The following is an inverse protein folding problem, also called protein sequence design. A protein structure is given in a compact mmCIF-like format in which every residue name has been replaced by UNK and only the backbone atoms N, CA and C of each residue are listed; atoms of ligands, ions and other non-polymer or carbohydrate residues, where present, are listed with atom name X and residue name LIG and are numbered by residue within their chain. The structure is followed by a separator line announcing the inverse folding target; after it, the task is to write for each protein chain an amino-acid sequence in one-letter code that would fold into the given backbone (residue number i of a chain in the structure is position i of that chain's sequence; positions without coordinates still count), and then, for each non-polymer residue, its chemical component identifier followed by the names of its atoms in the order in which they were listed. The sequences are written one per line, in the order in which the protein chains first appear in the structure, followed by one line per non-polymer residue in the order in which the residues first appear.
data_IF_480084845906
#
_entry.id   IF_480084845906
#
_cell.length_a   1.000
_cell.length_b   1.000
_cell.length_c   1.000
_cell.angle_alpha   90.00
_cell.angle_beta   90.00
_cell.angle_gamma   90.00
#
_symmetry.space_group_name_H-M   'P 1'
#
loop_
_entity.id
_entity.type
_entity.pdbx_description
1 polymer ?
#
# COMPACT_ATOMS: atom_id res chain seq x y z
N UNK A 1 -11.72 -23.57 40.57
CA UNK A 1 -12.26 -22.22 39.29
C UNK A 1 -12.84 -23.47 37.89
N UNK A 2 -13.62 -24.03 37.85
CA UNK A 2 -13.80 -24.98 36.16
C UNK A 2 -13.83 -23.43 35.57
N UNK A 3 -13.43 -23.08 34.53
CA UNK A 3 -13.23 -21.91 33.08
C UNK A 3 -14.31 -22.28 33.24
N UNK A 4 -15.27 -21.25 32.52
CA UNK A 4 -16.86 -21.08 32.25
C UNK A 4 -16.26 -21.28 30.96
N UNK A 5 -17.47 -22.48 30.49
CA UNK A 5 -17.50 -22.85 28.87
C UNK A 5 -17.47 -21.36 28.02
N UNK A 6 -18.10 -19.75 28.27
CA UNK A 6 -17.92 -18.75 27.59
C UNK A 6 -16.09 -18.67 27.44
N UNK A 7 -15.63 -18.70 28.53
CA UNK A 7 -13.69 -18.63 27.87
C UNK A 7 -13.07 -19.23 27.30
N UNK A 8 -13.56 -20.94 27.08
CA UNK A 8 -13.09 -21.13 26.24
C UNK A 8 -13.33 -21.14 24.81
N UNK A 9 -14.85 -21.10 24.59
CA UNK A 9 -15.31 -20.09 22.87
C UNK A 9 -14.68 -18.95 22.38
N UNK A 10 -14.07 -17.89 23.59
CA UNK A 10 -13.33 -16.99 23.29
C UNK A 10 -12.04 -17.39 22.71
N UNK A 11 -11.45 -18.40 23.49
CA UNK A 11 -10.07 -18.95 23.15
C UNK A 11 -9.82 -19.45 21.80
N UNK A 12 -10.69 -20.59 21.67
CA UNK A 12 -11.07 -20.76 20.62
C UNK A 12 -11.00 -20.24 19.35
N UNK A 13 -12.32 -18.93 19.49
CA UNK A 13 -12.24 -17.81 18.07
C UNK A 13 -10.84 -16.82 18.03
N UNK A 14 -9.71 -16.65 19.19
CA UNK A 14 -8.67 -16.41 18.62
C UNK A 14 -7.59 -16.98 18.00
N UNK A 15 -7.58 -18.90 18.52
CA UNK A 15 -6.92 -19.67 17.23
C UNK A 15 -7.08 -19.84 16.30
N UNK A 16 -9.04 -19.85 16.14
CA UNK A 16 -9.05 -19.79 14.53
C UNK A 16 -8.72 -18.81 13.83
N UNK A 17 -9.00 -17.87 14.02
CA UNK A 17 -8.61 -16.56 13.30
C UNK A 17 -7.10 -17.18 12.68
N UNK A 18 -5.95 -17.27 13.60
CA UNK A 18 -4.76 -17.44 13.55
C UNK A 18 -4.25 -18.29 12.89
N UNK A 19 -5.50 -19.53 12.86
CA UNK A 19 -5.15 -20.40 11.77
C UNK A 19 -5.37 -20.39 10.06
N UNK A 20 -6.48 -19.32 9.71
CA UNK A 20 -7.09 -19.00 8.74
C UNK A 20 -5.84 -18.03 7.78
N UNK A 21 -4.86 -17.54 8.56
CA UNK A 21 -3.76 -16.35 7.73
C UNK A 21 -2.28 -17.43 7.24
N UNK A 22 -2.41 -18.90 7.45
CA UNK A 22 -1.07 -19.64 7.21
C UNK A 22 -1.54 -20.41 5.56
N UNK A 23 -2.32 -20.22 4.85
CA UNK A 23 -2.60 -20.91 3.49
C UNK A 23 -2.19 -19.78 2.28
N UNK A 24 -1.76 -19.25 2.49
CA UNK A 24 -0.97 -18.32 1.61
C UNK A 24 0.50 -17.70 1.54
N UNK A 25 0.88 -19.32 1.31
CA UNK A 25 2.46 -19.52 1.02
C UNK A 25 2.26 -20.28 -0.11
N UNK A 26 2.55 -19.66 -1.64
CA UNK A 26 3.18 -19.91 -2.59
C UNK A 26 3.94 -19.40 -3.94
N UNK A 27 3.95 -18.19 -3.25
CA UNK A 27 4.65 -16.97 -4.57
C UNK A 27 5.86 -17.39 -4.17
N UNK A 28 7.07 -17.77 -4.74
CA UNK A 28 8.64 -17.32 -4.23
C UNK A 28 8.82 -15.69 -5.07
N UNK A 29 9.75 -15.34 -4.07
CA UNK A 29 10.13 -14.00 -4.37
C UNK A 29 9.43 -12.54 -4.01
N UNK A 30 8.43 -12.71 -3.20
CA UNK A 30 7.67 -11.54 -2.60
C UNK A 30 7.93 -11.63 -1.28
N UNK A 31 8.33 -10.23 -0.86
CA UNK A 31 8.67 -9.98 -0.04
C UNK A 31 7.39 -8.86 0.96
N UNK A 32 7.41 -9.25 1.89
CA UNK A 32 6.23 -8.91 2.73
C UNK A 32 6.90 -6.93 3.17
N UNK A 33 6.80 -6.20 2.18
CA UNK A 33 6.91 -4.84 2.45
C UNK A 33 5.81 -3.79 3.63
N UNK A 34 6.27 -3.92 4.99
CA UNK A 34 5.60 -2.43 5.69
C UNK A 34 5.62 -1.12 4.78
N UNK A 35 4.31 -1.14 3.56
CA UNK A 35 4.35 0.46 3.47
C UNK A 35 3.46 1.05 4.19
N UNK A 36 2.98 0.77 5.21
CA UNK A 36 2.22 1.53 6.43
C UNK A 36 2.70 2.86 7.09
N UNK A 37 3.70 3.67 6.75
CA UNK A 37 3.45 5.16 7.53
C UNK A 37 2.32 5.30 7.20
N UNK A 38 1.80 6.09 7.98
CA UNK A 38 0.45 7.22 7.97
C UNK A 38 1.10 8.03 7.08
N UNK A 39 0.88 8.20 5.54
CA UNK A 39 1.33 9.44 4.80
C UNK A 39 0.03 10.40 4.97
N UNK A 40 -0.32 11.82 5.40
CA UNK A 40 -2.02 12.19 5.31
C UNK A 40 -2.13 12.28 3.90
N UNK A 41 -3.03 11.70 3.45
CA UNK A 41 -4.37 11.60 2.62
C UNK A 41 -4.63 12.88 2.09
N UNK A 42 -4.07 13.62 1.05
CA UNK A 42 -4.36 15.05 0.48
C UNK A 42 -5.96 15.30 0.84
N UNK A 43 -6.76 14.49 0.37
CA UNK A 43 -8.22 15.11 0.17
C UNK A 43 -8.87 14.65 1.29
N UNK A 44 -8.92 13.67 2.09
CA UNK A 44 -8.88 13.61 3.85
C UNK A 44 -8.75 14.93 4.50
N UNK A 45 -7.51 15.38 4.50
CA UNK A 45 -6.94 16.48 4.75
C UNK A 45 -7.93 17.60 4.69
N UNK A 46 -8.14 17.60 3.72
CA UNK A 46 -9.06 18.84 3.16
C UNK A 46 -10.48 18.97 3.49
N UNK A 47 -11.01 17.58 4.11
CA UNK A 47 -12.33 17.05 4.45
C UNK A 47 -12.41 16.84 5.94
N UNK A 48 -10.94 16.50 6.84
CA UNK A 48 -10.91 16.49 8.46
C UNK A 48 -11.23 15.03 8.44
N UNK A 49 -11.31 14.25 7.79
CA UNK A 49 -11.78 12.82 7.78
C UNK A 49 -10.39 11.79 8.46
N UNK A 50 -10.86 11.32 9.23
CA UNK A 50 -9.86 10.40 10.08
C UNK A 50 -9.03 9.58 9.30
N UNK A 51 -7.76 8.88 9.91
CA UNK A 51 -6.87 8.26 8.89
C UNK A 51 -7.30 6.95 9.35
N UNK A 52 -8.28 6.67 10.04
CA UNK A 52 -8.80 5.53 10.10
C UNK A 52 -10.16 4.99 9.05
N UNK A 53 -10.88 6.21 8.67
CA UNK A 53 -11.64 5.95 7.07
C UNK A 53 -10.97 5.70 5.80
N UNK A 54 -9.35 6.04 6.09
CA UNK A 54 -8.92 5.92 4.53
C UNK A 54 -8.57 4.54 4.01
N UNK A 55 -9.02 4.13 2.76
CA UNK A 55 -8.44 2.92 2.01
C UNK A 55 -7.91 3.29 1.43
N UNK A 56 -6.46 2.80 1.37
CA UNK A 56 -5.00 2.55 0.48
C UNK A 56 -5.20 1.47 -0.52
N UNK A 57 -5.97 0.95 -2.12
CA UNK A 57 -6.22 -0.16 -2.60
C UNK A 57 -4.27 -0.36 -3.10
N UNK A 58 -4.08 -1.15 -2.81
CA UNK A 58 -2.64 -1.89 -3.38
C UNK A 58 -2.85 -2.54 -4.64
N UNK A 59 -3.90 -3.15 -5.03
CA UNK A 59 -4.32 -3.73 -6.43
C UNK A 59 -5.60 -3.46 -7.27
N UNK A 60 -6.41 -3.95 -7.69
CA UNK A 60 -7.47 -3.59 -8.42
C UNK A 60 -8.74 -4.32 -8.10
N UNK A 61 -8.46 -5.35 -7.35
CA UNK A 61 -9.44 -6.17 -7.35
C UNK A 61 -9.65 -5.60 -5.44
N UNK A 62 -8.85 -5.10 -4.96
CA UNK A 62 -9.32 -4.57 -4.12
C UNK A 62 -9.94 -3.24 -3.62
N UNK A 63 -9.23 -2.40 -4.99
CA UNK A 63 -9.85 -1.43 -5.07
C UNK A 63 -11.37 -1.42 -5.40
N UNK A 64 -11.67 -2.47 -6.32
CA UNK A 64 -13.52 -2.71 -7.06
C UNK A 64 -13.92 -3.42 -5.75
N UNK A 65 -13.50 -3.63 -4.75
CA UNK A 65 -14.48 -4.37 -3.62
C UNK A 65 -14.51 -3.14 -2.82
N UNK A 66 -13.69 -2.36 -2.42
CA UNK A 66 -13.87 -1.29 -1.89
C UNK A 66 -15.16 -0.29 -2.37
N UNK A 67 -14.92 0.06 -3.94
CA UNK A 67 -15.77 0.65 -4.53
C UNK A 67 -16.94 0.03 -4.23
N UNK A 68 -17.25 -0.99 -4.51
CA UNK A 68 -18.68 -1.49 -4.09
C UNK A 68 -19.45 -1.60 -2.95
N UNK A 69 -18.18 -1.17 -2.01
CA UNK A 69 -19.18 -1.22 -0.53
C UNK A 69 -19.05 0.46 0.06
N UNK A 70 -18.74 1.45 -1.01
CA UNK A 70 -19.07 2.77 -0.67
C UNK A 70 -20.33 3.32 -0.24
N UNK A 71 -21.57 2.57 -1.08
CA UNK A 71 -22.92 3.11 -0.65
C UNK A 71 -23.27 2.44 0.92
N UNK A 72 -22.63 1.84 1.39
CA UNK A 72 -22.74 1.36 2.91
C UNK A 72 -22.34 1.88 3.76
N UNK A 73 -21.33 2.67 3.58
CA UNK A 73 -20.23 3.38 4.67
C UNK A 73 -20.94 4.74 4.66
N UNK A 74 -21.24 5.31 3.29
CA UNK A 74 -22.04 7.23 3.44
C UNK A 74 -23.16 7.20 3.93
N UNK A 75 -24.07 6.01 4.07
CA UNK A 75 -25.22 6.24 5.08
C UNK A 75 -25.13 7.12 6.55
N UNK A 76 -23.92 6.37 7.16
CA UNK A 76 -24.47 6.81 8.43
C UNK A 76 -23.89 8.16 8.84
N UNK A 77 -23.84 9.06 8.30
CA UNK A 77 -22.78 10.51 8.49
C UNK A 77 -21.03 10.06 8.50
N UNK A 78 -20.63 9.34 7.60
CA UNK A 78 -19.49 8.98 7.32
C UNK A 78 -18.34 9.58 6.67
N UNK A 79 -17.19 9.81 6.72
CA UNK A 79 -16.52 10.08 5.70
C UNK A 79 -15.90 8.89 5.13
N UNK A 80 -15.35 9.00 4.01
CA UNK A 80 -14.94 8.12 2.66
C UNK A 80 -13.66 8.50 2.46
N UNK A 81 -12.49 8.04 2.32
CA UNK A 81 -11.69 8.47 1.21
C UNK A 81 -10.63 7.41 0.96
N UNK A 82 -10.36 7.06 -0.87
CA UNK A 82 -9.26 6.86 -1.36
C UNK A 82 -8.50 7.21 -1.59
N UNK A 83 -6.82 6.35 -1.53
CA UNK A 83 -5.52 6.74 -2.17
C UNK A 83 -5.72 5.89 -2.81
N UNK A 84 -5.53 6.01 -4.70
CA UNK A 84 -4.99 5.37 -5.77
C UNK A 84 -3.53 6.21 -5.76
N UNK A 85 -2.76 4.79 -6.37
CA UNK A 85 -1.38 5.30 -6.70
C UNK A 85 -1.20 4.41 -7.93
N UNK A 86 -1.44 5.55 -8.87
CA UNK A 86 -1.27 4.86 -10.69
C UNK A 86 -0.58 4.20 -10.99
N UNK A 87 0.90 4.26 -10.96
CA UNK A 87 2.20 3.70 -11.06
C UNK A 87 2.07 2.15 -10.78
N UNK A 88 1.46 2.01 -9.66
CA UNK A 88 1.32 0.57 -8.72
C UNK A 88 0.31 -0.23 -9.36
N UNK A 89 -0.89 0.66 -9.32
CA UNK A 89 -2.31 -0.08 -9.92
C UNK A 89 -1.95 -0.57 -11.37
N UNK A 90 -1.67 0.25 -12.25
CA UNK A 90 -1.98 0.00 -13.74
C UNK A 90 -0.54 -0.63 -14.69
N UNK A 91 -0.73 -2.03 -14.87
CA UNK A 91 0.15 -2.81 -15.50
C UNK A 91 1.23 -1.95 -16.92
N UNK A 92 2.16 -1.75 -16.89
CA UNK A 92 2.92 -1.30 -18.20
C UNK A 92 3.96 -1.98 -18.44
N UNK A 93 4.41 -2.34 -19.37
CA UNK A 93 5.49 -3.64 -20.17
C UNK A 93 7.12 -2.93 -20.32
N UNK A 94 7.00 -0.92 -20.33
CA UNK A 94 8.30 -0.42 -19.78
C UNK A 94 8.93 -0.10 -18.74
N UNK A 95 7.66 -0.38 -17.51
CA UNK A 95 7.71 0.29 -16.03
C UNK A 95 8.44 -0.67 -15.43
N UNK A 96 9.69 -1.22 -15.18
CA UNK A 96 10.14 -2.40 -13.86
C UNK A 96 9.71 -1.64 -12.72
N UNK A 97 8.89 -2.36 -12.05
CA UNK A 97 7.84 -1.86 -10.97
C UNK A 97 9.09 -3.03 -9.69
N UNK A 98 9.92 -3.43 -9.79
CA UNK A 98 10.54 -4.28 -8.80
C UNK A 98 10.87 -3.01 -7.62
N UNK A 99 11.11 -3.74 -6.32
CA UNK A 99 12.37 -3.34 -5.60
C UNK A 99 13.24 -2.69 -5.69
N UNK A 100 14.30 -3.59 -6.92
CA UNK A 100 15.31 -2.93 -7.51
C UNK A 100 15.56 -1.63 -7.77
N UNK A 101 14.46 -1.21 -8.91
CA UNK A 101 13.87 0.22 -9.66
C UNK A 101 13.73 0.59 -8.39
N UNK A 102 13.02 0.56 -7.32
CA UNK A 102 12.56 1.58 -6.22
C UNK A 102 14.17 2.02 -5.06
N UNK A 103 15.27 1.05 -5.07
CA UNK A 103 16.33 1.20 -4.89
C UNK A 103 17.28 2.10 -5.32
N UNK A 104 17.34 1.28 -6.41
CA UNK A 104 18.56 1.44 -7.51
C UNK A 104 18.33 3.22 -8.26
N UNK A 105 17.33 3.70 -8.56
CA UNK A 105 16.93 4.78 -9.95
C UNK A 105 16.65 5.92 -8.91
N UNK A 106 16.54 6.25 -7.22
CA UNK A 106 15.53 6.73 -6.58
C UNK A 106 16.18 8.14 -6.19
N UNK A 107 17.31 8.64 -6.74
CA UNK A 107 17.75 10.23 -6.76
C UNK A 107 17.51 10.57 -7.61
N UNK A 108 16.82 10.63 -9.06
CA UNK A 108 16.17 11.63 -10.31
C UNK A 108 14.33 11.60 -10.04
N UNK A 109 14.36 12.81 -10.22
CA UNK A 109 13.08 13.26 -10.44
C UNK A 109 11.87 12.72 -11.29
N UNK A 110 12.73 11.93 -12.23
CA UNK A 110 12.28 11.07 -13.62
C UNK A 110 11.24 9.86 -12.70
N UNK A 111 12.13 9.26 -11.94
CA UNK A 111 11.24 8.15 -11.45
C UNK A 111 10.69 8.58 -9.88
N UNK A 112 11.05 9.27 -9.27
CA UNK A 112 10.27 9.46 -7.93
C UNK A 112 9.13 9.71 -7.85
N UNK A 113 8.78 11.11 -8.69
CA UNK A 113 7.80 11.38 -9.12
C UNK A 113 6.47 10.47 -9.33
N UNK A 114 6.46 9.66 -10.57
CA UNK A 114 5.72 8.89 -10.61
C UNK A 114 5.84 7.40 -10.07
N UNK A 115 6.71 6.96 -9.24
CA UNK A 115 6.86 5.90 -8.05
C UNK A 115 5.84 6.56 -7.42
N UNK A 116 5.67 8.02 -6.41
CA UNK A 116 5.35 8.25 -5.41
C UNK A 116 4.20 9.17 -6.04
N UNK A 117 3.63 9.36 -6.92
CA UNK A 117 2.55 9.85 -7.37
C UNK A 117 1.35 9.63 -6.46
N UNK A 118 0.04 9.91 -5.51
CA UNK A 118 -1.27 9.60 -5.50
C UNK A 118 -2.02 10.49 -5.86
N UNK A 119 -2.91 10.16 -6.22
CA UNK A 119 -4.34 10.60 -6.33
C UNK A 119 -5.14 10.71 -5.36
N UNK A 120 -5.74 11.53 -4.52
CA UNK A 120 -7.01 11.50 -3.33
C UNK A 120 -8.01 11.44 -3.85
N UNK A 121 -8.94 11.38 -3.28
CA UNK A 121 -10.14 11.07 -3.56
C UNK A 121 -11.04 10.80 -1.98
N UNK A 122 -11.79 11.99 -1.58
CA UNK A 122 -12.64 11.90 -0.25
C UNK A 122 -13.97 12.46 -0.98
N UNK A 123 -14.95 11.66 0.41
CA UNK A 123 -16.55 12.29 0.36
C UNK A 123 -16.64 12.34 1.82
N UNK A 124 -17.57 13.22 2.09
CA UNK A 124 -17.87 13.35 3.62
C UNK A 124 -19.62 13.79 3.46
N UNK A 125 -20.23 13.03 4.25
CA UNK A 125 -21.63 13.85 4.69
C UNK A 125 -22.26 14.14 5.89
N UNK A 126 -22.99 15.35 5.91
CA UNK A 126 -23.42 15.53 7.22
C UNK A 126 -24.46 15.58 7.30
N UNK A 127 -25.45 14.86 8.12
CA UNK A 127 -27.31 15.08 8.39
C UNK A 127 -27.35 15.55 9.49
N UNK A 128 -26.86 15.59 10.82
CA UNK A 128 -27.57 16.15 11.92
C UNK A 128 -26.73 17.30 12.72
N UNK A 129 -27.12 18.00 13.40
CA UNK A 129 -27.41 19.06 14.09
C UNK A 129 -25.81 19.17 15.15
N UNK A 130 -25.66 17.87 15.83
CA UNK A 130 -24.08 17.85 16.41
C UNK A 130 -22.84 18.19 15.86
N UNK A 131 -22.92 18.27 14.83
CA UNK A 131 -21.89 19.08 14.01
C UNK A 131 -21.71 20.57 13.69
N UNK A 132 -21.73 20.97 14.91
CA UNK A 132 -22.01 22.75 14.71
C UNK A 132 -21.03 23.37 13.44
N UNK A 133 -19.99 23.02 13.43
CA UNK A 133 -18.95 23.08 12.46
C UNK A 133 -18.85 22.57 10.96
N UNK A 134 -19.57 21.61 10.53
CA UNK A 134 -20.01 21.80 9.00
C UNK A 134 -21.40 21.85 8.52
N UNK A 135 -21.44 22.64 7.60
CA UNK A 135 -22.84 23.14 7.05
C UNK A 135 -23.95 21.61 6.73
N UNK A 136 -24.54 21.88 7.70
CA UNK A 136 -26.00 21.15 8.02
C UNK A 136 -26.45 20.48 6.77
N UNK A 137 -26.64 19.20 6.28
CA UNK A 137 -27.67 18.90 5.14
C UNK A 137 -26.67 18.87 3.75
N UNK A 138 -25.18 18.73 3.98
CA UNK A 138 -24.36 19.12 2.50
C UNK A 138 -23.47 17.88 2.81
N UNK A 139 -23.15 17.24 1.25
CA UNK A 139 -22.14 16.58 0.97
C UNK A 139 -20.74 17.39 0.42
N UNK A 140 -19.84 16.93 1.14
CA UNK A 140 -18.20 17.51 0.69
C UNK A 140 -17.96 16.68 -0.30
N UNK A 141 -17.01 16.57 -1.28
CA UNK A 141 -15.74 16.09 -2.02
C UNK A 141 -14.99 16.59 -2.22
N UNK A 142 -13.40 15.84 -1.55
CA UNK A 142 -12.59 16.33 -2.52
C UNK A 142 -11.79 15.75 -3.49
N UNK A 143 -10.61 16.18 -3.82
CA UNK A 143 -9.75 15.70 -4.55
C UNK A 143 -7.91 16.43 -3.90
N UNK A 144 -7.32 15.52 -4.31
CA UNK A 144 -6.01 15.79 -3.84
C UNK A 144 -5.01 15.20 -4.80
N UNK A 145 -3.75 15.58 -5.01
CA UNK A 145 -2.51 14.79 -4.87
C UNK A 145 -1.33 14.63 -4.23
N UNK A 146 -0.64 14.16 -4.13
CA UNK A 146 0.79 13.86 -3.53
C UNK A 146 1.78 13.25 -4.30
N UNK A 147 2.93 14.15 -4.02
CA UNK A 147 4.11 12.89 -4.53
C UNK A 147 5.73 13.43 -4.15
N UNK A 148 6.83 12.93 -4.41
CA UNK A 148 8.34 12.87 -3.92
C UNK A 148 9.12 14.00 -4.90
N UNK A 149 9.62 14.41 -4.53
CA UNK A 149 10.71 15.63 -5.59
C UNK A 149 12.19 14.72 -5.07
N UNK A 150 12.37 14.12 -3.54
CA UNK A 150 13.19 13.66 -3.21
C UNK A 150 12.63 13.17 -1.93
N UNK A 151 13.24 11.75 -1.92
CA UNK A 151 13.09 10.56 -1.44
C UNK A 151 14.19 10.73 0.05
N UNK A 152 15.56 10.66 0.00
CA UNK A 152 16.26 9.82 0.49
C UNK A 152 17.06 8.91 -0.06
N UNK A 153 18.36 8.26 0.44
CA UNK A 153 18.63 6.90 -0.29
C UNK A 153 18.79 5.88 0.77
N UNK A 154 18.59 5.06 0.62
CA UNK A 154 18.33 3.38 0.98
C UNK A 154 19.72 3.37 2.43
N UNK A 155 19.09 3.04 3.22
CA UNK A 155 20.01 2.89 4.45
C UNK A 155 21.04 1.89 4.14
N UNK A 156 22.19 1.33 5.38
CA UNK A 156 23.13 0.36 4.75
C UNK A 156 22.71 -0.94 5.14
N UNK A 157 21.65 -0.78 5.88
CA UNK A 157 21.08 -1.78 6.26
C UNK A 157 19.87 -2.09 5.12
N UNK A 158 19.05 -1.76 4.77
CA UNK A 158 17.91 -1.94 3.29
C UNK A 158 18.90 -2.29 2.57
N UNK A 159 20.30 -1.72 1.83
CA UNK A 159 21.15 -2.07 0.80
C UNK A 159 21.50 -3.70 0.96
N UNK A 160 22.41 -3.88 2.39
CA UNK A 160 22.71 -5.06 2.79
C UNK A 160 22.20 -6.29 2.71
N UNK A 161 20.70 -5.82 3.37
CA UNK A 161 19.57 -7.28 3.30
C UNK A 161 19.15 -7.22 1.82
N UNK A 162 19.05 -6.56 0.72
CA UNK A 162 18.77 -6.37 -0.75
C UNK A 162 19.35 -7.43 -1.07
N UNK A 163 20.89 -7.01 -1.17
CA UNK A 163 22.25 -7.29 -1.62
C UNK A 163 22.10 -9.10 -1.25
N UNK A 164 21.63 -9.28 -0.20
CA UNK A 164 21.81 -10.65 0.46
C UNK A 164 20.83 -11.45 -0.37
N UNK A 165 19.11 -11.01 0.21
CA UNK A 165 18.10 -11.51 -0.58
C UNK A 165 18.16 -11.99 -2.33
N UNK A 166 19.00 -10.52 -3.25
CA UNK A 166 19.16 -10.84 -4.54
C UNK A 166 20.45 -12.04 -4.63
N UNK A 167 20.88 -12.19 -3.59
CA UNK A 167 22.30 -13.03 -4.42
C UNK A 167 21.81 -14.42 -3.67
N UNK A 168 21.04 -14.90 -2.93
CA UNK A 168 20.35 -15.85 -3.12
C UNK A 168 19.39 -16.07 -3.87
N UNK A 169 18.89 -15.30 -4.75
CA UNK A 169 17.70 -15.19 -5.42
C UNK A 169 17.91 -15.79 -6.85
N UNK A 170 19.62 -15.18 -6.79
CA UNK A 170 20.56 -15.34 -8.23
C UNK A 170 21.06 -17.04 -8.17
N UNK A 171 21.85 -17.32 -6.86
CA UNK A 171 22.16 -18.29 -6.73
C UNK A 171 20.73 -19.98 -7.06
N UNK A 172 19.46 -19.61 -6.41
CA UNK A 172 18.21 -20.69 -6.71
C UNK A 172 18.31 -20.09 -8.11
N UNK A 173 17.85 -19.44 -8.79
CA UNK A 173 18.14 -19.22 -10.93
C UNK A 173 18.69 -20.01 -11.28
N UNK A 174 20.28 -19.70 -10.65
CA UNK A 174 21.10 -20.69 -11.49
C UNK A 174 21.09 -22.19 -11.06
N UNK A 175 20.47 -22.41 -9.67
CA UNK A 175 20.81 -24.15 -9.37
C UNK A 175 19.25 -24.44 -9.81
N UNK A 176 18.17 -23.65 -10.17
CA UNK A 176 17.14 -24.36 -11.24
C UNK A 176 17.32 -24.52 -12.38
N UNK A 177 17.99 -23.40 -13.30
CA UNK A 177 18.50 -24.32 -14.12
C UNK A 177 19.68 -25.38 -14.43
N UNK A 178 20.11 -25.72 -13.50
CA UNK A 178 21.38 -26.67 -13.35
C UNK A 178 20.45 -27.83 -13.55
N UNK A 179 19.08 -28.36 -12.36
CA UNK A 179 18.60 -29.08 -12.22
C UNK A 179 17.40 -29.65 -13.06
N UNK A 180 17.01 -28.58 -14.10
CA UNK A 180 15.96 -28.65 -15.09
C UNK A 180 17.09 -29.30 -16.10
N UNK A 181 18.23 -29.11 -16.38
CA UNK A 181 19.34 -29.35 -17.45
C UNK A 181 19.34 -30.96 -16.79
N UNK A 182 19.40 -31.59 -15.78
CA UNK A 182 19.95 -32.80 -15.26
C UNK A 182 18.95 -33.59 -15.46
N UNK A 183 17.39 -32.70 -15.24
CA UNK A 183 15.85 -33.71 -15.65
C UNK A 183 15.94 -33.70 -17.12
N UNK A 184 16.27 -32.86 -17.92
CA UNK A 184 16.22 -33.33 -19.22
C UNK A 184 17.60 -34.32 -19.90
N UNK A 185 18.44 -34.33 -19.52
CA UNK A 185 19.60 -35.04 -19.74
C UNK A 185 19.43 -36.94 -18.60
N UNK A 186 18.11 -36.80 -17.85
CA UNK A 186 18.30 -38.21 -17.42
C UNK A 186 17.59 -39.45 -18.74
N UNK A 187 17.76 -40.20 -17.87
CA UNK A 187 17.85 -41.90 -19.04
C UNK A 187 15.53 -41.96 -18.97
N UNK A 188 15.41 -40.96 -17.72
CA UNK A 188 13.85 -41.27 -17.97
C UNK A 188 12.73 -39.90 -18.84
N UNK A 189 14.02 -39.41 -18.43
CA UNK A 189 13.60 -38.11 -19.54
C UNK A 189 13.61 -38.47 -20.91
N UNK A 190 14.77 -39.25 -21.65
CA UNK A 190 15.01 -39.66 -22.85
C UNK A 190 13.89 -40.62 -22.89
N UNK A 191 13.56 -41.83 -22.05
CA UNK A 191 12.42 -42.38 -22.86
C UNK A 191 11.21 -41.99 -22.96
N UNK A 192 10.64 -40.93 -22.01
CA UNK A 192 9.25 -40.25 -22.56
C UNK A 192 9.46 -39.61 -23.82
N UNK A 193 10.76 -38.91 -23.79
CA UNK A 193 10.85 -38.42 -25.58
C UNK A 193 10.69 -39.74 -26.59
N UNK A 194 11.13 -39.95 -26.21
CA UNK A 194 11.14 -41.33 -27.63
C UNK A 194 9.45 -41.87 -27.44
N UNK A 195 8.73 -41.98 -25.89
CA UNK A 195 7.56 -42.44 -25.90
C UNK A 195 7.01 -41.72 -26.74
N UNK A 196 6.86 -40.52 -26.31
CA UNK A 196 6.01 -39.21 -27.03
C UNK A 196 6.24 -39.89 -28.48
N UNK A 197 7.40 -39.59 -29.22
CA UNK A 197 7.93 -39.44 -30.89
C UNK A 197 7.00 -41.25 -31.23
N UNK A 198 7.32 -42.40 -30.83
CA UNK A 198 6.46 -43.14 -30.76
C UNK A 198 4.68 -42.99 -30.45
N UNK A 199 3.73 -42.38 -29.99
CA UNK A 199 3.00 -42.06 -29.53
C UNK A 199 1.89 -41.36 -30.81
N UNK A 200 2.73 -40.41 -31.01
CA UNK A 200 2.53 -39.06 -32.32
C UNK A 200 3.00 -39.70 -33.72
N UNK A 201 3.74 -40.77 -34.08
CA UNK A 201 3.85 -41.74 -35.01
C UNK A 201 2.97 -42.64 -35.46
N UNK A 202 2.73 -43.13 -34.30
CA UNK A 202 1.41 -44.50 -34.01
C UNK A 202 -0.16 -43.71 -34.14
N UNK A 203 -0.63 -42.65 -33.83
CA UNK A 203 -1.84 -41.53 -34.18
C UNK A 203 -1.57 -41.25 -35.53
N UNK A 204 -0.58 -40.52 -35.63
CA UNK A 204 -0.43 -40.19 -37.26
C UNK A 204 -0.61 -41.21 -38.66
N UNK A 205 -0.02 -42.09 -38.13
CA UNK A 205 -0.07 -43.27 -39.76
C UNK A 205 -1.51 -44.15 -39.53
N UNK A 206 -1.79 -44.03 -37.82
CA UNK A 206 -3.40 -44.38 -37.62
C UNK A 206 -4.79 -44.02 -38.56
N UNK A 207 -4.13 -42.41 -38.69
CA UNK A 207 -5.37 -41.15 -39.11
C UNK A 207 -4.61 -40.74 -40.51
N UNK A 208 -3.70 -40.63 -40.58
CA UNK A 208 -3.22 -40.01 -41.83
C UNK A 208 -2.01 -40.70 -42.90
N UNK A 209 -1.98 -42.36 -42.41
CA UNK A 209 -1.08 -42.92 -43.06
C UNK A 209 0.70 -42.40 -43.22
N UNK A 210 0.56 -41.40 -42.14
CA UNK A 210 2.51 -41.15 -42.62
C UNK A 210 2.87 -40.98 -40.99
N UNK A 211 3.82 -40.52 -41.02
CA UNK A 211 4.80 -40.25 -40.01
C UNK A 211 4.52 -38.81 -39.71
N UNK A 212 4.31 -38.50 -38.51
CA UNK A 212 4.17 -37.13 -37.62
C UNK A 212 5.25 -35.94 -37.96
N UNK A 213 6.05 -36.29 -38.67
CA UNK A 213 6.94 -35.22 -38.97
C UNK A 213 6.87 -34.60 -40.65
N UNK A 214 6.14 -35.22 -41.05
CA UNK A 214 5.51 -35.43 -42.93
C UNK A 214 3.95 -34.70 -42.71
N UNK A 215 3.42 -34.64 -41.56
CA UNK A 215 2.06 -33.91 -41.47
C UNK A 215 1.93 -32.34 -41.74
N UNK A 216 1.26 -32.12 -42.33
CA UNK A 216 0.73 -30.26 -42.32
C UNK A 216 0.86 -29.80 -40.82
N UNK A 217 0.57 -28.35 -40.80
CA UNK A 217 0.49 -27.93 -39.54
C UNK A 217 -1.00 -27.98 -38.98
N UNK A 218 -1.87 -28.40 -39.63
CA UNK A 218 -3.15 -28.78 -39.44
C UNK A 218 -3.32 -29.97 -38.94
N UNK A 219 -2.66 -31.42 -39.02
CA UNK A 219 -3.24 -32.14 -39.14
C UNK A 219 -2.23 -32.63 -37.94
N UNK A 220 -1.04 -32.02 -37.63
CA UNK A 220 -0.49 -31.88 -36.61
C UNK A 220 -1.61 -31.39 -35.40
N UNK A 221 -1.80 -30.22 -35.20
CA UNK A 221 -2.54 -29.71 -34.61
C UNK A 221 -3.58 -30.74 -34.20
N UNK A 222 -4.46 -31.24 -35.31
CA UNK A 222 -5.45 -32.12 -34.77
C UNK A 222 -5.16 -33.35 -33.87
N UNK A 223 -3.70 -34.08 -34.20
CA UNK A 223 -3.25 -35.21 -33.22
C UNK A 223 -2.83 -34.37 -31.73
N UNK A 224 -2.34 -33.18 -31.39
CA UNK A 224 -1.83 -32.55 -30.97
C UNK A 224 -2.93 -31.88 -29.66
N UNK A 225 -4.31 -31.85 -30.27
CA UNK A 225 -5.72 -31.95 -29.45
C UNK A 225 -6.39 -33.43 -29.02
N UNK A 226 -5.61 -33.87 -29.66
CA UNK A 226 -6.64 -35.75 -29.30
C UNK A 226 -6.04 -35.96 -27.97
N UNK A 227 -7.43 -36.39 -26.95
CA UNK A 227 -7.31 -36.39 -25.57
C UNK A 227 -6.33 -37.50 -25.08
N UNK A 228 -5.48 -38.46 -26.04
CA UNK A 228 -4.71 -39.62 -25.45
C UNK A 228 -3.59 -38.62 -25.44
N UNK A 229 -2.89 -37.63 -26.53
CA UNK A 229 -1.96 -36.82 -26.51
C UNK A 229 -2.23 -36.15 -25.00
N UNK A 230 -2.88 -35.04 -25.03
CA UNK A 230 -3.33 -34.40 -23.62
C UNK A 230 -3.24 -34.98 -22.65
N UNK A 231 -3.63 -36.47 -22.73
CA UNK A 231 -3.36 -37.40 -21.09
C UNK A 231 -1.51 -37.63 -20.91
N UNK A 232 -1.29 -38.03 -21.98
CA UNK A 232 0.12 -38.61 -22.48
C UNK A 232 0.92 -37.13 -21.82
N UNK A 233 0.53 -35.99 -22.28
CA UNK A 233 1.50 -34.73 -21.88
C UNK A 233 1.40 -33.82 -20.16
N UNK A 234 0.03 -34.80 -19.73
CA UNK A 234 -0.29 -34.04 -18.78
C UNK A 234 0.53 -35.27 -17.48
N UNK A 235 1.21 -36.58 -17.77
CA UNK A 235 1.93 -37.26 -17.30
C UNK A 235 3.38 -37.42 -17.52
N UNK A 236 3.51 -36.64 -18.35
CA UNK A 236 5.01 -36.62 -18.34
C UNK A 236 5.43 -34.74 -17.90
N UNK A 237 4.65 -34.24 -17.75
CA UNK A 237 4.59 -32.54 -16.88
C UNK A 237 4.53 -33.09 -15.67
N UNK A 238 3.47 -33.92 -15.24
CA UNK A 238 3.43 -33.89 -13.68
C UNK A 238 4.62 -34.70 -13.12
N UNK A 239 5.18 -35.72 -14.11
CA UNK A 239 6.43 -36.14 -13.45
C UNK A 239 7.89 -35.36 -13.44
N UNK A 240 8.02 -34.71 -14.35
CA UNK A 240 8.82 -33.39 -14.67
C UNK A 240 8.75 -32.82 -13.35
N UNK A 241 7.90 -32.04 -13.21
CA UNK A 241 7.82 -31.13 -12.01
C UNK A 241 7.77 -31.71 -10.37
N UNK A 242 7.39 -33.45 -10.35
CA UNK A 242 7.86 -34.32 -9.27
C UNK A 242 9.51 -34.14 -9.58
N UNK A 243 10.20 -34.74 -10.16
CA UNK A 243 11.43 -34.81 -9.98
C UNK A 243 11.81 -33.71 -9.99
N UNK A 244 11.99 -32.54 -10.17
CA UNK A 244 12.20 -31.23 -10.10
C UNK A 244 11.96 -30.83 -8.31
N UNK A 245 11.01 -31.34 -8.13
CA UNK A 245 10.56 -30.68 -6.85
C UNK A 245 11.49 -31.25 -5.67
N UNK A 246 11.75 -33.10 -6.19
CA UNK A 246 12.50 -33.58 -5.14
C UNK A 246 13.65 -33.05 -4.98
N UNK A 247 14.51 -32.98 -6.37
CA UNK A 247 15.65 -32.16 -6.60
C UNK A 247 15.39 -30.88 -5.96
N UNK A 248 14.93 -30.06 -5.65
CA UNK A 248 15.01 -28.98 -4.83
C UNK A 248 14.49 -28.65 -3.16
N UNK A 249 13.66 -29.59 -3.12
CA UNK A 249 13.17 -29.87 -1.77
C UNK A 249 13.80 -30.73 -0.95
N UNK A 250 13.78 -31.90 -1.64
CA UNK A 250 14.58 -33.19 -0.61
C UNK A 250 16.10 -33.30 -0.83
N UNK A 251 16.98 -32.72 -2.02
CA UNK A 251 18.52 -33.31 -2.20
C UNK A 251 18.92 -31.72 -2.03
N UNK A 252 18.46 -30.96 -1.92
CA UNK A 252 19.17 -29.37 -2.03
C UNK A 252 19.01 -28.76 -0.76
N UNK A 253 19.69 -29.11 -0.06
CA UNK A 253 19.85 -28.26 1.56
C UNK A 253 19.97 -26.91 1.29
N UNK A 254 20.77 -26.55 0.36
CA UNK A 254 21.23 -25.05 0.13
C UNK A 254 20.30 -24.14 -0.19
N UNK A 255 19.31 -24.58 -1.68
CA UNK A 255 17.54 -24.04 -2.01
C UNK A 255 17.16 -24.01 -0.85
N UNK A 256 16.77 -25.33 0.22
CA UNK A 256 16.03 -25.20 1.04
C UNK A 256 16.07 -24.01 2.41
N UNK A 257 17.63 -23.80 2.91
CA UNK A 257 18.21 -22.80 3.58
C UNK A 257 18.03 -21.73 3.02
N UNK A 258 18.16 -21.35 1.54
CA UNK A 258 17.95 -20.13 1.00
C UNK A 258 16.86 -19.75 1.42
N UNK A 259 15.57 -20.61 1.02
CA UNK A 259 14.33 -19.81 1.29
C UNK A 259 13.70 -19.50 2.72
N UNK A 260 14.71 -20.47 3.50
CA UNK A 260 14.13 -20.32 4.91
C UNK A 260 14.54 -18.92 5.42
N UNK A 261 16.20 -18.60 4.86
CA UNK A 261 16.85 -17.54 5.12
C UNK A 261 15.84 -16.54 4.62
N UNK A 262 15.59 -16.01 3.43
CA UNK A 262 14.94 -15.27 2.79
C UNK A 262 13.23 -15.04 3.43
N UNK A 263 13.05 -15.96 4.25
CA UNK A 263 11.30 -15.43 5.10
C UNK A 263 11.92 -15.18 6.25
N UNK A 264 12.69 -15.70 6.98
CA UNK A 264 13.17 -14.76 8.01
C UNK A 264 13.95 -13.74 7.97
N UNK A 265 14.47 -12.82 6.99
CA UNK A 265 14.66 -11.85 6.28
C UNK A 265 13.69 -11.12 6.53
N UNK A 266 13.68 -9.67 8.03
CA UNK A 266 12.50 -9.09 8.24
C UNK A 266 13.18 -7.84 7.31
N UNK A 267 12.55 -7.71 5.92
CA UNK A 267 13.08 -6.25 4.82
C UNK A 267 12.66 -5.34 4.93
N UNK A 268 12.72 -3.96 5.57
CA UNK A 268 11.95 -2.96 5.71
C UNK A 268 13.29 -2.54 4.71
N UNK A 269 12.53 -1.06 4.15
CA UNK A 269 13.57 0.03 3.41
C UNK A 269 13.06 1.22 4.32
N UNK A 270 14.54 1.24 4.80
CA UNK A 270 14.44 2.42 5.52
C UNK A 270 15.29 3.49 4.65
N UNK A 271 15.25 5.02 5.29
CA UNK A 271 15.66 5.90 3.82
C UNK A 271 16.85 6.85 4.76
N UNK A 272 17.91 7.70 4.12
CA UNK A 272 18.23 8.61 4.81
C UNK A 272 18.78 9.94 3.98
N UNK A 273 18.52 10.61 4.54
CA UNK A 273 19.13 12.25 3.55
C UNK A 273 17.43 12.80 3.54
N UNK A 274 18.06 13.72 2.67
CA UNK A 274 17.18 14.71 2.17
C UNK A 274 15.83 14.57 1.41
N UNK A 275 14.69 15.34 2.55
CA UNK A 275 13.72 14.62 1.85
C UNK A 275 12.30 15.45 1.36
N UNK A 276 12.05 15.65 0.33
CA UNK A 276 10.85 16.70 -0.09
C UNK A 276 9.77 16.00 -0.89
N UNK A 277 8.57 16.06 -0.11
CA UNK A 277 7.29 16.07 -0.29
C UNK A 277 6.31 17.18 -0.98
N UNK A 278 5.49 16.84 -1.87
CA UNK A 278 4.63 17.87 -2.31
C UNK A 278 3.32 17.55 -2.27
N UNK A 279 2.06 17.96 -1.96
CA UNK A 279 0.63 17.43 -2.15
C UNK A 279 -0.15 19.14 -2.15
N UNK A 280 -1.36 18.83 -2.91
CA UNK A 280 -2.07 20.24 -3.01
C UNK A 280 -4.05 19.23 -2.99
N UNK A 281 -4.52 20.11 -3.21
CA UNK A 281 -6.33 19.79 -3.10
C UNK A 281 -7.23 20.74 -3.32
N UNK A 282 -7.87 19.91 -3.68
CA UNK A 282 -9.34 21.28 -3.88
C UNK A 282 -10.71 20.20 -3.08
N UNK A 283 -11.42 21.02 -2.31
CA UNK A 283 -12.47 20.56 -2.14
C UNK A 283 -14.08 21.36 -2.27
N UNK A 284 -15.02 20.63 -2.57
CA UNK A 284 -15.91 21.06 -3.23
C UNK A 284 -17.25 20.88 -2.18
N UNK A 285 -18.27 21.95 -1.96
CA UNK A 285 -19.53 21.54 -0.65
C UNK A 285 -20.55 21.60 -1.73
N UNK A 286 -21.11 20.65 -1.80
CA UNK A 286 -22.66 20.74 -2.57
C UNK A 286 -23.74 20.58 -1.35
N UNK A 287 -24.43 22.04 -1.26
CA UNK A 287 -25.14 22.43 -0.57
C UNK A 287 -26.55 21.57 -0.50
N UNK A 288 -27.50 21.42 0.06
CA UNK A 288 -28.67 20.57 0.38
C UNK A 288 -28.62 19.30 -0.31
N UNK A 289 -27.49 19.07 -0.68
CA UNK A 289 -26.95 17.69 -1.14
C UNK A 289 -27.26 17.70 -2.90
N UNK A 290 -27.07 19.04 -3.31
CA UNK A 290 -27.76 19.38 -4.50
C UNK A 290 -26.45 19.43 -5.63
N UNK A 291 -26.36 18.94 -6.51
CA UNK A 291 -25.15 18.84 -8.16
C UNK A 291 -24.97 20.67 -7.90
N UNK A 292 -26.71 21.15 -8.57
CA UNK A 292 -26.48 22.41 -8.66
C UNK A 292 -26.11 23.50 -7.79
N UNK A 293 -26.24 23.40 -6.64
CA UNK A 293 -26.12 24.21 -5.48
C UNK A 293 -24.44 23.81 -4.99
N UNK A 294 -23.64 24.06 -5.90
CA UNK A 294 -21.92 23.73 -5.31
C UNK A 294 -21.18 25.24 -4.92
N UNK A 295 -20.31 25.14 -4.66
CA UNK A 295 -18.85 26.02 -3.89
C UNK A 295 -17.88 24.91 -3.96
N UNK A 296 -16.61 25.87 -4.17
CA UNK A 296 -15.52 25.54 -3.81
C UNK A 296 -15.44 25.65 -2.03
N UNK A 297 -15.05 24.80 -1.04
CA UNK A 297 -15.18 24.72 0.19
C UNK A 297 -13.21 25.58 0.77
N UNK A 298 -12.50 24.74 0.21
CA UNK A 298 -11.21 25.45 0.42
C UNK A 298 -10.27 24.57 -0.76
N UNK A 299 -9.08 24.90 -0.90
CA UNK A 299 -8.33 24.50 -1.80
C UNK A 299 -6.82 24.74 -1.21
N UNK A 300 -5.76 24.38 -1.52
CA UNK A 300 -4.45 24.12 -0.56
C UNK A 300 -3.49 23.27 -1.47
N UNK A 301 -2.57 23.56 -1.29
CA UNK A 301 -1.11 23.36 -1.52
C UNK A 301 0.02 23.06 -0.41
N UNK A 302 0.29 22.23 -0.13
CA UNK A 302 1.58 22.18 0.91
C UNK A 302 2.43 21.24 0.42
N UNK A 303 4.01 21.47 1.41
CA UNK A 303 5.39 20.78 0.93
C UNK A 303 5.88 20.40 2.31
N UNK A 304 7.09 19.42 2.41
CA UNK A 304 7.60 18.96 3.50
C UNK A 304 8.79 19.14 3.09
N UNK A 305 9.69 19.58 3.66
CA UNK A 305 10.90 19.55 3.49
C UNK A 305 11.80 18.49 4.97
N UNK A 306 12.55 17.92 4.92
CA UNK A 306 13.18 16.73 5.82
C UNK A 306 14.83 16.79 5.66
N UNK A 307 15.05 15.79 6.75
CA UNK A 307 16.36 14.82 6.93
C UNK A 307 16.18 13.88 7.42
N UNK A 308 16.15 12.75 6.89
CA UNK A 308 16.00 11.31 8.05
C UNK A 308 17.40 11.19 8.21
N UNK A 309 17.77 10.65 9.64
CA UNK A 309 19.12 9.90 10.18
C UNK A 309 18.95 8.74 10.46
N UNK A 310 19.82 7.87 10.65
CA UNK A 310 19.68 6.71 11.08
C UNK A 310 19.07 6.50 12.78
N UNK A 311 19.76 7.61 13.47
CA UNK A 311 20.03 7.74 15.15
C UNK A 311 19.22 8.65 16.07
N UNK A 312 18.69 9.40 15.07
CA UNK A 312 18.04 11.19 15.52
C UNK A 312 17.18 11.40 14.90
N UNK A 313 16.02 10.75 14.57
CA UNK A 313 15.03 10.73 14.38
C UNK A 313 15.00 11.42 12.42
N UNK A 314 13.94 12.59 12.45
CA UNK A 314 14.02 12.94 11.14
C UNK A 314 12.89 14.25 11.54
N UNK A 315 13.72 15.56 11.73
CA UNK A 315 13.36 16.95 11.47
C UNK A 315 12.71 16.72 10.32
N UNK A 316 11.30 17.67 10.29
CA UNK A 316 10.35 18.32 9.30
C UNK A 316 10.31 19.55 8.90
N UNK A 317 10.35 19.94 8.10
CA UNK A 317 9.68 21.53 8.00
C UNK A 317 8.73 21.22 7.10
N UNK A 318 7.35 22.04 7.46
CA UNK A 318 6.39 21.51 6.72
C UNK A 318 5.84 23.14 6.47
N UNK A 319 5.21 23.56 5.09
CA UNK A 319 4.43 24.86 4.75
C UNK A 319 3.32 24.46 4.04
N UNK A 320 2.24 25.13 4.37
CA UNK A 320 1.40 25.05 3.91
C UNK A 320 0.49 26.34 3.45
N UNK A 321 -0.15 26.54 2.38
CA UNK A 321 -0.92 27.49 1.77
C UNK A 321 -2.14 26.64 1.60
N UNK A 322 -3.15 27.57 2.42
CA UNK A 322 -4.86 27.19 2.01
C UNK A 322 -5.58 28.35 1.71
N UNK A 323 -6.21 28.34 0.50
CA UNK A 323 -7.49 29.16 0.24
C UNK A 323 -8.67 29.01 0.83
N UNK A 324 -9.51 29.41 1.55
CA UNK A 324 -10.51 29.33 1.70
C UNK A 324 -11.86 30.42 1.27
N UNK A 325 -12.44 30.06 0.34
CA UNK A 325 -13.22 31.19 -0.31
C UNK A 325 -14.79 31.20 0.57
N UNK A 326 -15.40 32.65 0.69
CA UNK A 326 -16.30 33.07 1.70
C UNK A 326 -17.38 31.79 1.86
N UNK A 327 -17.02 31.26 3.40
CA UNK A 327 -17.64 30.11 4.02
C UNK A 327 -18.86 30.81 4.67
N UNK A 328 -19.60 30.11 4.88
CA UNK A 328 -21.17 30.54 5.73
C UNK A 328 -20.74 30.35 7.07
N UNK A 329 -19.90 30.40 7.34
CA UNK A 329 -19.10 28.91 8.50
C UNK A 329 -17.87 29.50 8.99
N UNK A 330 -18.09 30.58 10.09
CA UNK A 330 -16.88 30.40 10.96
C UNK A 330 -18.04 31.55 12.52
N UNK A 331 -19.03 31.17 12.52
CA UNK A 331 -20.06 32.04 13.75
C UNK A 331 -19.44 31.28 14.57
N UNK A 332 -18.51 31.30 15.61
CA UNK A 332 -18.22 31.40 17.26
C UNK A 332 -18.99 32.56 17.57
N UNK A 333 -19.70 32.69 18.44
CA UNK A 333 -19.97 33.97 18.66
C UNK A 333 -19.41 35.12 18.50
N UNK A 334 -18.27 35.64 18.73
CA UNK A 334 -16.85 36.58 18.65
C UNK A 334 -16.68 35.98 16.81
N UNK A 335 -16.83 35.24 16.12
CA UNK A 335 -15.66 35.09 14.72
C UNK A 335 -17.47 35.57 13.34
N UNK A 336 -16.84 36.54 12.27
CA UNK A 336 -18.32 36.63 11.19
C UNK A 336 -17.35 36.58 9.78
N UNK A 337 -16.75 35.88 9.14
CA UNK A 337 -16.22 35.75 8.38
C UNK A 337 -16.32 36.78 7.55
N UNK A 338 -15.64 38.09 7.14
CA UNK A 338 -15.94 39.19 5.93
C UNK A 338 -15.32 38.20 4.61
N UNK A 339 -15.57 37.67 3.74
CA UNK A 339 -15.08 37.07 2.32
C UNK A 339 -14.26 36.15 2.28
N UNK A 340 -13.17 36.10 1.70
CA UNK A 340 -12.27 35.45 1.25
C UNK A 340 -11.50 35.32 1.64
N UNK A 341 -10.53 34.26 2.66
CA UNK A 341 -9.23 34.67 3.32
C UNK A 341 -8.64 33.14 3.07
N UNK A 342 -7.22 33.79 3.07
CA UNK A 342 -6.14 32.41 3.02
C UNK A 342 -5.47 32.64 4.14
N UNK A 343 -4.87 31.44 4.55
CA UNK A 343 -3.36 31.08 5.37
C UNK A 343 -2.14 30.82 4.97
N UNK A 344 -1.57 30.90 5.77
CA UNK A 344 -0.17 30.34 5.37
C UNK A 344 0.50 29.78 6.78
N UNK A 345 0.26 28.23 6.86
CA UNK A 345 0.92 27.57 7.74
C UNK A 345 2.09 27.25 7.81
N UNK A 346 3.01 27.56 8.61
CA UNK A 346 4.80 27.02 8.37
C UNK A 346 5.00 26.50 10.01
N UNK A 347 5.93 25.92 9.82
CA UNK A 347 6.23 25.05 11.57
C UNK A 347 7.00 23.87 10.59
N UNK A 348 6.99 22.73 12.51
CA UNK A 348 8.07 21.41 12.38
C UNK A 348 7.46 20.85 12.99
N UNK A 349 8.02 19.84 12.30
CA UNK A 349 7.31 18.27 12.93
C UNK A 349 8.90 17.56 13.10
N UNK A 350 9.00 16.70 14.27
CA UNK A 350 10.17 15.69 14.85
C UNK A 350 9.14 14.88 14.97
N UNK A 351 9.89 13.36 14.05
CA UNK A 351 9.87 12.17 14.01
C UNK A 351 11.17 11.52 14.63
N UNK A 352 10.53 10.60 15.45
CA UNK A 352 11.12 9.62 15.68
C UNK A 352 10.68 7.95 16.35
N UNK A 353 11.63 7.10 15.22
CA UNK A 353 11.45 5.74 15.39
C UNK A 353 12.76 5.25 15.86
N UNK A 354 12.73 4.79 16.91
CA UNK A 354 14.11 3.55 17.34
C UNK A 354 13.88 2.98 16.25
N UNK A 355 15.68 2.22 16.64
CA UNK A 355 15.98 0.88 15.02
C UNK A 355 14.96 -0.10 15.87
N UNK A 356 14.21 -0.73 14.52
CA UNK A 356 13.93 -2.09 14.78
C UNK A 356 12.76 -2.13 16.09
N UNK A 357 12.35 -1.22 16.46
CA UNK A 357 11.09 -0.71 17.26
C UNK A 357 9.58 -0.60 16.30
N UNK A 358 8.44 -0.83 17.26
CA UNK A 358 7.21 -1.36 17.03
C UNK A 358 6.79 0.46 17.85
N UNK A 359 7.29 0.97 17.90
CA UNK A 359 7.01 2.52 18.56
C UNK A 359 7.85 4.09 17.48
N UNK A 360 6.79 4.87 17.50
CA UNK A 360 7.31 5.87 16.65
C UNK A 360 6.45 7.31 17.29
N UNK A 361 7.44 7.74 17.94
CA UNK A 361 6.76 9.13 18.63
C UNK A 361 6.83 10.66 17.35
N UNK A 362 6.45 11.48 17.76
CA UNK A 362 6.27 12.68 17.10
C UNK A 362 5.58 14.13 17.40
N UNK A 363 6.40 15.27 17.54
CA UNK A 363 6.12 16.33 18.04
C UNK A 363 5.87 17.24 16.21
N UNK A 364 4.74 17.59 16.55
CA UNK A 364 4.44 18.53 15.70
C UNK A 364 3.95 20.35 16.20
N UNK A 365 4.79 21.38 15.61
CA UNK A 365 4.57 22.43 15.92
C UNK A 365 3.79 23.79 14.55
N UNK A 366 3.26 24.11 14.58
CA UNK A 366 2.68 24.86 13.10
C UNK A 366 2.34 26.26 13.87
N UNK A 367 2.15 27.66 13.24
CA UNK A 367 2.22 28.53 12.81
C UNK A 367 1.43 28.81 11.61
N UNK A 368 -0.16 29.30 11.94
CA UNK A 368 -0.72 29.89 11.25
C UNK A 368 -1.05 31.66 11.01
N UNK A 369 -0.50 32.04 9.72
CA UNK A 369 -1.04 33.34 9.35
C UNK A 369 -2.11 33.37 8.54
N UNK A 370 -3.01 34.53 8.76
CA UNK A 370 -3.87 34.84 7.93
C UNK A 370 -3.20 36.22 7.11
N UNK A 371 -3.27 35.77 5.49
CA UNK A 371 -3.00 36.63 4.40
C UNK A 371 -4.04 37.22 3.80
N UNK A 372 -4.75 37.32 3.83
CA UNK A 372 -6.17 38.07 3.62
C UNK A 372 -7.33 37.56 4.62
N UNK A 373 -8.28 38.62 4.85
CA UNK A 373 -9.03 38.66 5.65
C UNK A 373 -8.63 39.77 7.22
N UNK A 374 -8.82 40.53 7.53
CA UNK A 374 -7.81 41.66 7.77
C UNK A 374 -8.51 41.74 9.79
N UNK A 375 -9.45 40.57 10.10
CA UNK A 375 -9.75 41.05 11.41
C UNK A 375 -9.56 39.89 11.78
N UNK A 376 -8.54 38.70 11.42
CA UNK A 376 -8.17 37.48 12.24
C UNK A 376 -6.76 36.77 12.26
N UNK A 377 -6.59 37.02 13.88
CA UNK A 377 -5.61 36.80 14.60
C UNK A 377 -5.02 35.61 14.42
N UNK A 378 -3.57 35.38 14.28
CA UNK A 378 -2.89 34.54 13.80
C UNK A 378 -3.55 33.29 15.16
N UNK A 379 -3.05 31.90 14.66
CA UNK A 379 -3.12 31.11 15.60
C UNK A 379 -2.18 30.00 15.61
N UNK A 380 -1.79 28.96 16.36
CA UNK A 380 -0.83 28.01 16.22
C UNK A 380 -1.90 26.45 16.75
N UNK A 381 -1.11 25.35 16.00
CA UNK A 381 -1.21 23.99 16.67
C UNK A 381 -0.07 23.50 17.44
N UNK A 382 0.05 22.57 18.47
CA UNK A 382 0.97 21.84 18.78
C UNK A 382 0.18 20.50 19.16
N UNK A 383 0.95 19.11 18.46
CA UNK A 383 0.38 17.89 18.52
C UNK A 383 1.83 16.57 18.75
N UNK A 384 1.79 16.12 19.96
CA UNK A 384 1.94 15.08 19.90
C UNK A 384 1.51 13.55 19.79
N UNK A 385 2.05 13.13 18.64
CA UNK A 385 1.55 11.46 18.57
C UNK A 385 2.48 10.36 18.65
N UNK A 386 2.13 9.50 19.61
CA UNK A 386 2.66 8.35 19.64
C UNK A 386 1.89 7.41 18.50
N UNK A 387 2.22 6.02 18.08
CA UNK A 387 2.43 4.93 17.47
C UNK A 387 2.69 4.35 17.71
N UNK A 388 1.81 2.99 18.02
CA UNK A 388 2.78 1.75 18.46
C UNK A 388 2.06 0.45 17.62
N UNK A 389 3.00 -0.25 16.81
CA UNK A 389 3.13 -1.05 15.60
C UNK A 389 2.77 -2.25 16.89
N UNK A 390 1.42 -2.80 16.86
CA UNK A 390 1.06 -4.50 18.07
C UNK A 390 1.50 -5.40 17.00
N UNK A 391 0.88 -5.81 15.40
CA UNK A 391 1.18 -6.45 14.55
C UNK A 391 1.70 -5.76 13.51
N UNK A 392 2.37 -6.30 12.05
CA UNK A 392 2.60 -5.97 10.93
C UNK A 392 1.31 -5.47 10.47
N UNK A 393 0.72 -4.16 9.58
CA UNK A 393 -0.32 -3.48 9.26
C UNK A 393 -1.21 -3.24 10.89
N UNK A 394 -0.89 -3.27 11.95
CA UNK A 394 -1.56 -3.35 12.98
C UNK A 394 -1.44 -1.96 14.15
N UNK A 395 -1.51 -0.53 14.04
CA UNK A 395 -1.29 0.36 14.97
C UNK A 395 -2.06 0.71 16.24
N UNK A 396 -1.77 0.91 16.82
CA UNK A 396 -2.35 1.76 18.12
C UNK A 396 -1.91 3.08 18.05
N UNK A 397 -2.07 4.47 17.76
CA UNK A 397 -1.89 5.55 17.80
C UNK A 397 -2.52 6.74 19.19
N UNK A 398 -2.23 7.33 19.49
CA UNK A 398 -2.34 8.23 20.86
C UNK A 398 -1.91 9.94 20.52
N UNK A 399 -2.89 10.67 19.98
CA UNK A 399 -2.60 11.89 19.47
C UNK A 399 -3.37 13.16 21.05
N UNK A 400 -1.76 14.08 21.27
CA UNK A 400 -1.82 14.52 22.26
C UNK A 400 -1.95 15.83 21.99
N UNK A 401 -2.77 17.14 22.20
CA UNK A 401 -2.20 18.81 21.66
C UNK A 401 -3.23 19.36 21.18
N UNK A 402 -3.18 20.57 21.03
CA UNK A 402 -3.39 21.85 20.76
C UNK A 402 -3.61 21.84 19.18
N UNK A 403 -4.92 21.85 18.32
CA UNK A 403 -5.04 22.50 16.82
C UNK A 403 -5.61 24.03 16.87
N UNK A 404 -5.04 24.85 15.90
CA UNK A 404 -5.44 25.89 15.54
C UNK A 404 -6.84 26.58 15.93
N UNK A 405 -7.89 26.01 16.05
CA UNK A 405 -9.28 26.77 16.49
C UNK A 405 -9.63 26.36 17.59
N UNK A 406 -8.56 25.95 18.65
CA UNK A 406 -9.06 26.36 19.92
C UNK A 406 -10.36 25.23 19.78
N UNK A 407 -10.55 23.93 18.66
CA UNK A 407 -11.47 23.18 18.69
C UNK A 407 -10.96 21.70 19.48
N UNK A 408 -12.23 21.80 20.69
CA UNK A 408 -11.89 20.82 21.63
C UNK A 408 -12.62 18.94 21.20
N UNK A 409 -12.27 17.68 21.72
CA UNK A 409 -13.00 17.02 21.63
C UNK A 409 -13.28 16.93 23.07
N UNK A 410 -14.41 17.06 23.38
CA UNK A 410 -15.41 17.57 25.23
C UNK A 410 -13.99 17.95 26.11
N UNK A 411 -14.91 19.80 25.98
CA UNK A 411 -14.09 20.43 26.94
C UNK A 411 -12.87 20.69 28.08
N UNK A 412 -11.98 21.66 27.22
CA UNK A 412 -10.77 21.65 27.76
C UNK A 412 -9.91 21.72 25.86
N UNK A 413 -8.52 22.53 25.82
CA UNK A 413 -8.16 22.50 24.79
C UNK A 413 -7.35 21.90 24.26
N UNK A 414 -7.86 20.65 24.57
CA UNK A 414 -6.37 19.05 24.18
C UNK A 414 -6.98 18.02 23.89
N UNK A 415 -6.60 17.95 21.96
CA UNK A 415 -7.16 17.04 21.63
C UNK A 415 -6.57 15.52 22.00
N UNK A 416 -6.96 15.02 22.27
CA UNK A 416 -6.85 13.37 23.08
C UNK A 416 -7.74 12.23 22.22
N UNK A 417 -7.25 11.36 21.19
CA UNK A 417 -7.67 10.82 20.10
C UNK A 417 -6.54 9.49 20.58
N UNK A 418 -7.60 8.54 20.64
CA UNK A 418 -7.13 7.12 20.14
C UNK A 418 -7.46 6.33 19.07
N UNK A 419 -6.60 5.90 17.92
CA UNK A 419 -7.02 4.98 16.77
C UNK A 419 -6.42 3.72 17.28
N UNK A 420 -7.01 3.11 16.37
CA UNK A 420 -7.02 1.44 15.42
C UNK A 420 -7.04 1.49 14.37
N UNK A 421 -5.64 1.39 14.08
CA UNK A 421 -5.60 0.96 12.44
C UNK A 421 -4.82 -0.32 11.94
N UNK A 422 -5.77 -0.75 11.63
CA UNK A 422 -5.65 -2.16 10.50
C UNK A 422 -6.03 -2.34 8.87
N UNK A 423 -4.27 -2.91 8.71
CA UNK A 423 -4.43 -2.59 6.50
C UNK A 423 -3.98 -3.88 6.41
N UNK A 424 -5.05 -4.28 5.00
CA UNK A 424 -4.35 -5.18 4.27
C UNK A 424 -2.82 -5.13 3.52
N UNK A 425 -2.68 -5.58 4.17
CA UNK A 425 -1.24 -5.69 3.26
C UNK A 425 -0.61 -6.28 2.06
N UNK A 426 0.18 -5.56 1.15
CA UNK A 426 0.56 -6.43 0.16
C UNK A 426 2.02 -7.11 -0.04
N UNK A 427 1.92 -8.38 -0.81
CA UNK A 427 2.73 -8.97 -0.84
C UNK A 427 3.44 -8.16 -2.05
N UNK A 428 5.13 -8.21 -2.11
CA UNK A 428 5.74 -7.43 -3.37
C UNK A 428 7.06 -8.02 -3.74
N UNK A 429 6.96 -8.60 -5.33
CA UNK A 429 8.07 -9.58 -5.98
C UNK A 429 9.48 -8.30 -5.77
N UNK A 430 10.67 -8.87 -5.22
CA UNK A 430 12.14 -8.45 -5.43
C UNK A 430 12.69 -7.79 -7.24
N UNK A 431 11.79 -8.94 -8.00
CA UNK A 431 12.38 -8.65 -9.57
C UNK A 431 10.85 -8.71 -10.27
#
# INVERSE_FOLDING_TARGET
MKPTKKLLIIFCFVHFFSLAFAQNETKEGIVNTDVLKVLASPASNLLNIASSEINKPTDVANLMMNLKNLPLNFINNGGFAIDIAPYWLFPSKEKNKSINSMLLKNDSIKYAIPQTFVFSFAVRNTNDSQEEQIPINSIFTAVGFKFSIKRGNPDSTTNSSFERIKRMLNQHNMTLREINSKVENSTKYKEFVVERDMLLNTMAKKKYLKNFYQLSAAEKNEILYDPIYKLWESVFRLWKEQEINHLVYEDNEMLRRNAEEIKSINFKINRTGFLWDFAGGTSIQFKEKRFNNSKIYNAGLWTVLGYATKESGTPLFLLRYMYNPKNDWLTVEDFKPQGNFSTFDAGVKYEYSPKDSKFTGSVEGLYRSFISGSDLKPTWKCVLNLDYAIFANQHLTLSLGKDFDNNIIKKGNVIAGISFLSGIGTKRKIQ
#
